data_IF_172616548466
#
_entry.id   IF_172616548466
#
_cell.length_a   1.000
_cell.length_b   1.000
_cell.length_c   1.000
_cell.angle_alpha   90.00
_cell.angle_beta   90.00
_cell.angle_gamma   90.00
#
_symmetry.space_group_name_H-M   'P 1'
#
loop_
_entity.id
_entity.type
_entity.pdbx_description
1 polymer ?
#
# COMPACT_ATOMS: atom_id res chain seq x y z
N UNK A 1 4.47 -13.23 -27.45
CA UNK A 1 3.51 -14.14 -26.29
C UNK A 1 4.51 -13.42 -25.00
N UNK A 2 3.56 -13.09 -23.71
CA UNK A 2 4.47 -12.03 -22.59
C UNK A 2 5.08 -13.05 -21.59
N UNK A 3 5.87 -12.58 -21.08
CA UNK A 3 6.99 -13.38 -19.94
C UNK A 3 5.66 -13.02 -18.44
N UNK A 4 6.21 -14.04 -17.44
CA UNK A 4 5.64 -13.99 -16.65
C UNK A 4 6.29 -12.32 -15.62
N UNK A 5 7.41 -11.93 -15.91
CA UNK A 5 7.90 -10.45 -15.52
C UNK A 5 7.14 -9.20 -15.98
N UNK A 6 7.05 -9.43 -17.55
CA UNK A 6 6.24 -8.47 -18.06
C UNK A 6 4.39 -8.54 -17.66
N UNK A 7 3.91 -9.68 -17.63
CA UNK A 7 2.47 -9.86 -17.20
C UNK A 7 2.30 -9.31 -15.33
N UNK A 8 3.39 -9.67 -14.51
CA UNK A 8 3.75 -8.72 -13.05
C UNK A 8 3.63 -7.63 -12.91
N UNK A 9 4.33 -7.04 -13.79
CA UNK A 9 4.60 -5.74 -14.40
C UNK A 9 3.08 -5.08 -14.65
N UNK A 10 2.14 -5.40 -15.72
CA UNK A 10 0.85 -4.74 -15.82
C UNK A 10 0.02 -5.22 -14.66
N UNK A 11 0.21 -5.96 -14.04
CA UNK A 11 -0.58 -6.73 -13.27
C UNK A 11 -0.31 -5.19 -11.67
N UNK A 12 0.87 -5.13 -11.58
CA UNK A 12 1.20 -4.09 -10.50
C UNK A 12 0.81 -2.79 -10.81
N UNK A 13 1.33 -1.87 -12.01
CA UNK A 13 1.79 -0.69 -12.50
C UNK A 13 0.20 -0.38 -12.97
N UNK A 14 -0.72 -0.95 -13.47
CA UNK A 14 -1.76 -0.27 -14.58
C UNK A 14 -2.65 -1.36 -13.45
N UNK A 15 -2.76 -2.10 -13.14
CA UNK A 15 -4.08 -3.48 -12.55
C UNK A 15 -4.77 -4.03 -13.68
N UNK A 16 -4.16 -4.21 -14.53
CA UNK A 16 -3.94 -5.10 -16.04
C UNK A 16 -5.25 -6.71 -15.50
N UNK A 17 -6.34 -6.53 -15.58
CA UNK A 17 -7.08 -7.71 -15.71
C UNK A 17 -7.16 -8.74 -16.57
N UNK A 18 -6.64 -8.92 -17.56
CA UNK A 18 -5.98 -9.78 -18.58
C UNK A 18 -4.85 -10.09 -17.95
N UNK A 19 -3.96 -9.94 -17.55
CA UNK A 19 -2.58 -10.04 -16.85
C UNK A 19 -2.42 -10.80 -15.46
N UNK A 20 -3.84 -10.53 -14.67
CA UNK A 20 -4.43 -11.10 -13.27
C UNK A 20 -5.23 -12.44 -14.24
N UNK A 21 -5.84 -12.34 -15.17
CA UNK A 21 -6.33 -13.51 -15.49
C UNK A 21 -5.22 -15.06 -16.31
N UNK A 22 -4.67 -14.24 -16.65
CA UNK A 22 -3.30 -15.02 -17.51
C UNK A 22 -2.33 -15.57 -16.28
N UNK A 23 -1.70 -14.84 -15.26
CA UNK A 23 -0.95 -15.33 -14.22
C UNK A 23 -2.11 -16.24 -13.20
N UNK A 24 -3.42 -16.38 -12.92
CA UNK A 24 -4.26 -17.20 -12.25
C UNK A 24 -4.57 -17.89 -13.16
N UNK A 25 -4.84 -18.42 -14.28
CA UNK A 25 -4.65 -19.52 -15.17
C UNK A 25 -3.44 -20.17 -14.99
N UNK A 26 -2.37 -19.76 -14.69
CA UNK A 26 -0.41 -20.39 -14.86
C UNK A 26 -0.58 -20.69 -13.42
N UNK A 27 -0.60 -20.49 -12.11
CA UNK A 27 -0.18 -20.51 -10.96
C UNK A 27 -1.58 -21.18 -9.98
N UNK A 28 -2.63 -21.06 -10.80
CA UNK A 28 -4.09 -21.87 -9.89
C UNK A 28 -4.11 -20.38 -8.69
N UNK A 29 -6.14 -20.61 -8.33
CA UNK A 29 -6.72 -19.88 -7.55
C UNK A 29 -6.12 -20.82 -6.02
N UNK A 30 -6.12 -22.00 -6.05
CA UNK A 30 -5.83 -22.73 -4.98
C UNK A 30 -4.09 -22.33 -4.16
N UNK A 31 -3.34 -22.70 -5.05
CA UNK A 31 -2.04 -22.15 -5.04
C UNK A 31 -2.16 -21.23 -4.36
N UNK A 32 -2.31 -19.78 -5.21
CA UNK A 32 -2.35 -18.31 -4.66
C UNK A 32 -2.87 -18.32 -3.11
N UNK A 33 -4.36 -19.25 -2.83
CA UNK A 33 -4.84 -19.10 -1.05
C UNK A 33 -3.60 -19.91 -0.31
N UNK A 34 -3.08 -21.19 -0.46
CA UNK A 34 -2.12 -21.36 0.17
C UNK A 34 -1.26 -20.42 0.02
N UNK A 35 -0.45 -20.20 -0.65
CA UNK A 35 0.82 -19.10 -0.68
C UNK A 35 0.12 -17.99 0.33
N UNK A 36 -0.95 -17.17 0.20
CA UNK A 36 -1.48 -16.42 0.91
C UNK A 36 -1.55 -16.92 2.31
N UNK A 37 -2.21 -18.40 2.75
CA UNK A 37 -1.89 -18.54 4.38
C UNK A 37 -0.76 -18.89 4.63
N UNK A 38 0.48 -19.34 4.17
CA UNK A 38 1.87 -20.24 4.46
C UNK A 38 2.37 -17.89 4.79
N UNK A 39 2.22 -16.85 3.88
CA UNK A 39 2.62 -15.67 4.42
C UNK A 39 1.63 -15.11 5.99
N UNK A 40 0.85 -15.93 6.08
CA UNK A 40 0.37 -15.81 7.70
C UNK A 40 -1.37 -14.88 7.78
N UNK A 41 -1.78 -14.87 6.04
CA UNK A 41 -2.97 -14.74 6.07
C UNK A 41 -4.15 -15.56 6.99
N UNK A 42 -5.06 -14.92 7.45
CA UNK A 42 -5.95 -15.69 8.18
C UNK A 42 -7.98 -15.14 7.05
N UNK A 43 -7.98 -14.32 6.55
CA UNK A 43 -9.16 -13.96 5.99
C UNK A 43 -8.76 -14.20 3.79
N UNK A 44 -9.11 -15.43 3.93
CA UNK A 44 -8.69 -15.42 2.46
C UNK A 44 -9.92 -16.58 1.97
N UNK A 45 -10.39 -15.50 0.98
CA UNK A 45 -11.66 -15.66 -0.09
C UNK A 45 -12.22 -16.76 1.46
N UNK A 46 -13.07 -15.83 1.71
CA UNK A 46 -14.36 -16.14 3.24
C UNK A 46 -15.70 -16.86 2.29
N UNK A 47 -15.94 -17.95 2.73
CA UNK A 47 -16.88 -18.11 1.63
C UNK A 47 -16.84 -18.59 0.15
N UNK A 48 -15.61 -18.06 -0.47
CA UNK A 48 -15.42 -17.68 -1.49
C UNK A 48 -15.32 -16.76 -2.07
N UNK A 49 -15.52 -15.44 -1.48
CA UNK A 49 -15.82 -14.10 -1.86
C UNK A 49 -14.51 -13.54 -1.94
N UNK A 50 -13.80 -12.79 -2.74
CA UNK A 50 -12.76 -12.29 -2.55
C UNK A 50 -12.32 -11.34 -1.57
N UNK A 51 -12.38 -11.41 -0.38
CA UNK A 51 -12.51 -10.54 0.93
C UNK A 51 -10.95 -10.65 1.55
N UNK A 52 -10.62 -9.29 1.88
CA UNK A 52 -9.70 -9.79 2.78
C UNK A 52 -9.62 -8.31 4.00
N UNK A 53 -8.69 -8.42 5.30
CA UNK A 53 -8.77 -7.44 6.07
C UNK A 53 -7.41 -6.60 6.07
N UNK A 54 -7.36 -5.52 6.87
CA UNK A 54 -6.12 -4.69 6.79
C UNK A 54 -5.01 -5.44 7.55
N UNK A 55 -5.52 -6.64 8.59
CA UNK A 55 -3.85 -6.98 8.37
C UNK A 55 -3.59 -8.21 8.39
N UNK A 56 -4.07 -8.47 7.18
CA UNK A 56 -3.85 -9.87 6.16
C UNK A 56 -3.00 -9.07 4.65
N UNK A 57 -3.97 -7.69 4.19
CA UNK A 57 -2.61 -6.79 3.39
C UNK A 57 -1.79 -6.64 4.00
N UNK A 58 -1.46 -5.98 5.28
CA UNK A 58 -0.27 -5.39 6.27
C UNK A 58 0.56 -6.77 6.05
N UNK A 59 -0.09 -7.88 6.65
CA UNK A 59 0.70 -9.15 6.26
C UNK A 59 1.60 -9.33 5.04
N UNK A 60 1.00 -9.34 3.93
CA UNK A 60 1.13 -9.22 2.67
C UNK A 60 2.03 -8.20 2.22
N UNK A 61 2.26 -6.67 2.59
CA UNK A 61 3.23 -6.12 2.52
C UNK A 61 4.15 -6.54 3.18
N UNK A 62 4.45 -7.16 4.27
CA UNK A 62 5.11 -6.96 5.56
C UNK A 62 6.38 -8.57 4.56
N UNK A 63 5.66 -9.16 3.91
CA UNK A 63 6.25 -10.52 3.19
C UNK A 63 6.84 -9.80 1.51
N UNK A 64 6.46 -8.83 1.30
CA UNK A 64 7.11 -8.39 0.37
C UNK A 64 8.17 -7.12 0.53
N UNK A 65 8.32 -6.78 1.59
CA UNK A 65 9.62 -6.06 1.97
C UNK A 65 10.36 -7.24 2.38
N UNK A 66 10.07 -7.93 3.16
CA UNK A 66 11.19 -9.16 3.77
C UNK A 66 11.55 -9.88 2.27
N UNK A 67 10.66 -10.04 1.11
CA UNK A 67 11.39 -10.92 -0.26
C UNK A 67 12.17 -9.90 -0.72
N UNK A 68 11.96 -8.42 -0.63
CA UNK A 68 13.36 -7.65 -1.42
C UNK A 68 14.26 -7.60 -0.48
N UNK A 69 14.22 -7.81 1.04
CA UNK A 69 15.75 -7.84 1.45
C UNK A 69 15.98 -9.33 0.81
N UNK A 70 15.87 -10.51 0.83
CA UNK A 70 16.13 -11.64 0.96
C UNK A 70 16.57 -11.70 -0.49
N UNK A 71 15.96 -11.14 -1.56
CA UNK A 71 16.50 -11.12 -2.78
C UNK A 71 16.29 -10.15 -3.38
N UNK A 72 17.62 -9.18 -3.56
CA UNK A 72 17.85 -7.80 -3.94
C UNK A 72 17.18 -7.29 -5.37
N UNK A 73 17.43 -8.61 -6.19
CA UNK A 73 17.47 -8.45 -7.68
C UNK A 73 16.02 -8.51 -8.19
N UNK A 74 14.88 -9.62 -7.72
CA UNK A 74 13.49 -9.41 -7.78
C UNK A 74 12.93 -8.90 -6.79
N UNK A 75 12.70 -8.32 -5.64
CA UNK A 75 12.12 -7.81 -4.94
C UNK A 75 12.55 -6.54 -5.14
N UNK A 76 13.92 -5.63 -5.69
CA UNK A 76 13.95 -4.74 -6.10
C UNK A 76 12.93 -4.47 -7.05
N UNK A 77 12.87 -5.29 -8.15
CA UNK A 77 11.86 -5.21 -9.19
C UNK A 77 10.48 -4.87 -9.30
N UNK A 78 9.98 -5.67 -7.94
CA UNK A 78 8.93 -5.33 -7.48
C UNK A 78 8.54 -4.09 -7.05
N UNK A 79 9.43 -4.13 -6.16
CA UNK A 79 9.15 -2.61 -5.33
C UNK A 79 9.45 -1.39 -5.99
N UNK A 80 10.17 -1.49 -6.88
CA UNK A 80 10.13 -0.35 -8.48
C UNK A 80 8.80 -0.47 -9.30
N UNK A 81 8.27 -1.22 -9.11
CA UNK A 81 6.53 -1.72 -9.55
C UNK A 81 6.22 -1.13 -9.13
N UNK A 82 5.34 -1.06 -7.88
CA UNK A 82 4.78 -0.94 -6.74
C UNK A 82 5.15 0.66 -6.56
N UNK A 83 6.25 1.44 -7.04
CA UNK A 83 6.62 3.16 -6.54
C UNK A 83 6.39 3.61 -7.70
N UNK A 84 5.87 2.83 -9.13
CA UNK A 84 5.53 3.31 -9.98
C UNK A 84 4.35 3.01 -11.06
N UNK A 85 3.25 3.15 -10.18
CA UNK A 85 1.82 2.54 -10.42
C UNK A 85 1.06 4.11 -11.36
N UNK A 86 0.24 3.45 -12.26
CA UNK A 86 -0.60 4.44 -12.65
C UNK A 86 -1.57 5.30 -12.19
N UNK A 87 -1.95 5.11 -10.66
CA UNK A 87 -2.58 5.32 -9.29
C UNK A 87 -1.26 6.61 -8.21
N UNK A 88 -0.73 7.07 -8.94
CA UNK A 88 0.41 7.64 -8.24
C UNK A 88 0.00 9.31 -7.54
N UNK A 89 -0.94 9.54 -7.82
CA UNK A 89 -2.04 10.56 -7.43
C UNK A 89 -3.33 10.23 -6.59
N UNK A 90 -3.68 9.40 -6.15
CA UNK A 90 -4.77 8.42 -5.44
C UNK A 90 -4.19 7.99 -4.30
N UNK A 91 -5.24 7.80 -3.49
CA UNK A 91 -5.14 7.47 -1.87
C UNK A 91 -3.82 8.27 -1.29
N UNK A 92 -3.30 6.72 -0.76
CA UNK A 92 -1.97 7.29 0.36
C UNK A 92 -1.21 8.51 -0.44
N UNK A 93 -0.40 8.36 -1.35
CA UNK A 93 0.53 9.26 -1.71
C UNK A 93 0.07 10.73 -2.40
N UNK A 94 -1.29 11.29 -2.34
CA UNK A 94 -2.01 11.94 -2.92
C UNK A 94 -1.62 13.22 -2.76
N UNK A 95 -1.64 13.44 -0.72
CA UNK A 95 -1.20 14.10 -0.23
C UNK A 95 -0.16 14.64 0.97
N UNK A 96 0.92 13.68 0.41
CA UNK A 96 2.24 13.65 0.54
C UNK A 96 3.31 14.80 -0.34
N UNK A 97 4.43 14.89 0.76
CA UNK A 97 5.36 15.86 -0.27
C UNK A 97 5.77 14.97 -1.50
N UNK A 98 5.94 15.55 -2.68
CA UNK A 98 6.35 15.19 -3.61
C UNK A 98 7.83 13.58 -4.12
N UNK A 99 8.40 14.28 -2.95
CA UNK A 99 9.65 13.72 -2.78
C UNK A 99 9.68 12.52 -1.81
N UNK A 100 8.59 12.21 -1.78
CA UNK A 100 8.24 10.90 -0.68
C UNK A 100 7.96 9.79 -1.64
N UNK A 101 8.67 8.84 -1.60
CA UNK A 101 8.56 7.81 -2.14
C UNK A 101 7.37 6.88 -1.83
N UNK A 102 6.47 6.06 -2.38
CA UNK A 102 5.44 5.17 -2.14
C UNK A 102 5.40 4.73 -2.42
N UNK A 103 5.38 3.12 -2.61
CA UNK A 103 4.93 1.67 -2.93
C UNK A 103 3.75 1.14 -2.85
N UNK A 104 2.88 1.02 -3.06
CA UNK A 104 1.64 0.45 -2.95
C UNK A 104 0.83 0.21 -4.57
N UNK A 105 -0.70 -0.38 -4.11
CA UNK A 105 -1.18 -1.31 -4.58
C UNK A 105 -3.09 -0.87 -4.21
N UNK A 106 -3.58 -0.20 -5.07
CA UNK A 106 -4.99 0.31 -5.25
C UNK A 106 -6.12 -0.68 -5.24
N UNK A 107 -7.02 -0.86 -4.96
CA UNK A 107 -8.21 -1.24 -5.36
C UNK A 107 -9.47 -0.64 -5.48
N UNK A 108 -10.56 -0.71 -6.71
CA UNK A 108 -11.25 0.01 -6.75
C UNK A 108 -12.81 -0.80 -7.35
N UNK A 109 -13.90 -0.05 -6.42
CA UNK A 109 -15.16 -0.41 -7.11
C UNK A 109 -16.22 0.43 -6.63
N UNK A 110 -17.37 0.99 -7.28
CA UNK A 110 -18.07 1.66 -6.61
C UNK A 110 -18.51 1.49 -5.25
N UNK A 111 -18.72 2.85 -4.87
CA UNK A 111 -18.35 2.35 -3.33
C UNK A 111 -17.26 2.04 -2.29
N UNK A 112 -16.23 1.81 -2.84
CA UNK A 112 -15.23 0.74 -2.31
C UNK A 112 -14.35 1.57 -2.60
N UNK A 113 -13.03 2.07 -2.39
CA UNK A 113 -11.68 2.00 -2.49
C UNK A 113 -10.63 1.67 -1.25
N UNK A 114 -9.43 0.97 -1.40
CA UNK A 114 -8.30 0.17 -0.66
C UNK A 114 -7.01 0.65 -1.25
N UNK A 115 -6.62 1.07 -0.11
CA UNK A 115 -5.04 0.89 -0.34
C UNK A 115 -4.23 0.52 0.55
N UNK A 116 -3.07 -0.92 -0.03
CA UNK A 116 -2.05 -1.14 0.60
C UNK A 116 -0.42 -0.38 0.37
N UNK A 117 0.22 0.12 1.16
CA UNK A 117 1.40 0.92 0.78
C UNK A 117 2.43 0.48 2.02
N UNK A 118 3.55 0.70 1.05
CA UNK A 118 4.62 1.21 2.38
C UNK A 118 5.14 2.67 1.47
N UNK A 119 5.63 3.11 2.79
CA UNK A 119 5.80 4.39 2.55
C UNK A 119 7.30 5.01 3.25
N UNK A 120 8.36 5.17 2.05
CA UNK A 120 9.93 5.29 2.75
C UNK A 120 9.99 6.73 3.22
N UNK A 121 10.25 6.88 4.22
CA UNK A 121 10.92 7.66 5.04
C UNK A 121 12.60 7.47 5.37
N UNK A 122 13.34 8.28 5.33
CA UNK A 122 15.03 7.97 6.15
C UNK A 122 14.94 7.27 7.30
N UNK A 123 15.39 5.77 6.96
CA UNK A 123 15.54 4.97 8.43
C UNK A 123 14.19 4.59 8.66
N UNK A 124 12.72 4.88 8.57
CA UNK A 124 11.96 4.77 9.32
C UNK A 124 10.37 4.29 8.32
N UNK A 125 10.37 3.58 7.28
CA UNK A 125 9.83 3.34 6.44
C UNK A 125 8.51 2.65 7.17
N UNK A 126 7.46 3.11 6.75
CA UNK A 126 6.11 2.48 7.58
C UNK A 126 4.97 2.09 6.46
N UNK A 127 4.19 1.08 7.01
CA UNK A 127 3.27 -0.22 6.12
C UNK A 127 1.81 1.02 6.39
N UNK A 128 1.15 1.82 5.67
CA UNK A 128 -0.19 2.04 5.79
C UNK A 128 -0.96 1.33 4.82
N UNK A 129 -2.38 0.71 5.60
CA UNK A 129 -3.68 -0.58 4.75
C UNK A 129 -4.47 0.41 4.75
N UNK A 130 -5.28 1.03 4.37
CA UNK A 130 -6.72 2.08 4.75
C UNK A 130 -7.86 1.05 3.66
N UNK A 131 -8.87 0.17 4.29
CA UNK A 131 -9.91 -0.39 3.57
C UNK A 131 -10.93 0.69 3.77
N UNK A 132 -11.93 0.82 2.67
CA UNK A 132 -13.07 1.81 2.93
C UNK A 132 -14.32 0.73 2.07
N UNK A 133 -15.60 0.97 2.50
CA UNK A 133 -16.48 0.29 2.21
C UNK A 133 -17.98 1.74 2.12
N UNK A 134 -19.02 1.16 1.54
CA UNK A 134 -19.87 1.98 1.36
C UNK A 134 -19.72 3.93 1.65
N UNK A 135 -18.84 4.00 0.85
CA UNK A 135 -18.32 5.69 0.83
C UNK A 135 -19.43 6.41 -0.02
N UNK A 136 -19.93 5.68 -1.36
CA UNK A 136 -20.93 6.62 -1.82
C UNK A 136 -21.10 5.70 -3.17
N UNK A 137 -21.76 6.61 -4.47
CA UNK A 137 -21.49 5.38 -5.68
C UNK A 137 -20.34 5.52 -6.32
N UNK A 138 -19.21 6.50 -6.32
CA UNK A 138 -17.80 6.42 -6.57
C UNK A 138 -17.24 5.69 -5.71
N UNK A 139 -15.98 5.65 -5.83
CA UNK A 139 -14.71 5.28 -5.37
C UNK A 139 -13.86 6.02 -4.76
N UNK A 140 -14.20 8.07 -5.45
CA UNK A 140 -13.72 8.88 -5.23
C UNK A 140 -13.29 9.21 -3.62
N UNK A 141 -14.38 9.48 -2.98
CA UNK A 141 -14.79 9.59 -1.33
C UNK A 141 -14.00 8.58 -0.42
N UNK A 142 -13.65 7.71 -1.15
CA UNK A 142 -12.87 6.77 -0.40
C UNK A 142 -11.15 7.20 -0.53
N UNK A 143 -10.82 7.12 -1.76
CA UNK A 143 -9.69 7.65 -1.99
C UNK A 143 -9.14 9.13 -1.12
N UNK A 144 -10.12 9.90 -1.51
CA UNK A 144 -9.87 11.38 -0.26
C UNK A 144 -9.85 10.70 1.02
N UNK A 145 -10.71 10.39 1.62
CA UNK A 145 -10.37 9.74 2.99
C UNK A 145 -9.40 8.96 3.48
N UNK A 146 -8.53 8.40 2.33
CA UNK A 146 -7.28 7.64 2.13
C UNK A 146 -6.21 8.62 1.86
N UNK A 147 -6.17 9.24 1.33
CA UNK A 147 -5.19 10.62 1.74
C UNK A 147 -5.12 11.55 2.55
N UNK A 148 -6.00 11.63 2.88
CA UNK A 148 -6.42 12.33 4.56
C UNK A 148 -6.00 12.01 5.67
N UNK A 149 -6.20 9.89 5.96
CA UNK A 149 -5.35 9.50 6.58
C UNK A 149 -4.02 9.60 6.24
N UNK A 150 -3.64 9.49 5.26
CA UNK A 150 -1.95 9.04 5.05
C UNK A 150 -1.35 10.27 5.45
N UNK A 151 -1.87 11.32 5.14
CA UNK A 151 -1.53 12.84 5.71
C UNK A 151 -0.91 12.56 7.09
N UNK A 152 -2.04 12.45 8.11
CA UNK A 152 -2.33 12.68 9.16
C UNK A 152 -1.22 11.70 9.79
N UNK A 153 -0.90 10.34 9.15
CA UNK A 153 -0.66 9.66 9.93
C UNK A 153 1.02 10.07 9.44
N UNK A 154 1.63 10.25 8.33
CA UNK A 154 2.90 11.30 7.85
C UNK A 154 3.10 12.54 8.95
N UNK A 155 2.62 13.09 8.63
CA UNK A 155 2.60 14.02 9.80
C UNK A 155 2.92 13.86 11.52
N UNK A 156 2.06 12.90 11.45
CA UNK A 156 2.52 12.42 13.33
C UNK A 156 3.92 11.67 13.27
N UNK A 157 4.29 11.01 12.11
CA UNK A 157 5.55 10.25 11.80
C UNK A 157 6.60 11.44 11.92
N UNK A 158 6.49 12.53 11.53
CA UNK A 158 7.71 13.43 10.88
C UNK A 158 7.76 14.39 12.55
N UNK A 159 6.53 14.71 13.30
CA UNK A 159 6.73 15.15 14.27
C UNK A 159 7.85 13.94 15.94
N UNK A 160 7.52 12.56 15.68
CA UNK A 160 8.13 11.70 16.25
C UNK A 160 9.50 11.69 16.11
N UNK A 161 9.78 12.44 14.65
CA UNK A 161 11.57 12.71 14.70
C UNK A 161 12.10 14.27 15.13
N UNK A 162 11.42 14.61 15.91
CA UNK A 162 11.54 16.44 17.04
C UNK A 162 12.07 15.79 17.98
N UNK A 163 13.19 15.49 18.25
CA UNK A 163 13.74 15.33 20.09
C UNK A 163 12.84 16.19 20.64
N UNK A 164 12.21 15.63 21.93
CA UNK A 164 11.48 17.01 22.93
C UNK A 164 11.72 18.13 23.18
N UNK A 165 11.26 18.98 22.44
CA UNK A 165 11.35 20.36 22.26
C UNK A 165 10.62 20.66 23.57
N UNK A 166 10.87 20.83 24.83
CA UNK A 166 10.33 21.70 25.76
C UNK A 166 9.55 23.12 25.22
N UNK A 167 9.01 23.26 25.66
CA UNK A 167 7.47 24.26 25.16
C UNK A 167 8.74 25.34 25.71
N UNK A 168 8.87 26.74 25.31
CA UNK A 168 9.92 27.31 25.32
C UNK A 168 9.14 28.47 26.08
N UNK A 169 9.45 28.38 27.67
CA UNK A 169 8.07 29.12 28.65
C UNK A 169 8.62 30.91 27.75
N UNK A 170 7.91 31.53 27.29
CA UNK A 170 7.95 32.90 27.35
C UNK A 170 8.01 33.51 28.61
N UNK A 171 9.33 33.56 28.86
CA UNK A 171 9.50 34.59 30.00
C UNK A 171 9.28 35.64 29.19
N UNK A 172 8.63 36.74 29.72
CA UNK A 172 8.62 37.96 29.51
C UNK A 172 9.79 38.56 30.27
N UNK A 173 10.21 39.65 29.91
CA UNK A 173 11.20 40.61 31.22
C UNK A 173 11.26 41.68 30.08
N UNK A 174 10.69 43.04 30.76
CA UNK A 174 11.01 44.08 30.82
C UNK A 174 12.42 44.79 30.03
N UNK A 175 12.89 45.83 29.15
CA UNK A 175 13.47 46.54 29.45
C UNK A 175 12.96 47.59 27.92
#
# INVERSE_FOLDING_TARGET
AYTLRELAKLLIRVSDNVAWKMLNRRLGLDNLKAFMRDLGGKTIYPEGQNWSTAEDLTTYMRAVLRFAEENPELGGLLIEDLTHTTSDKEGVPALLPRDVRVGHKVGALAGVANDVSVVFLPDRPYILTVLTKDVGASEDPGFEAIAEISRMVYDYKQRQELPGGTPGQSSGENK
#
